data_IF_197872883765
#
_entry.id   IF_197872883765
#
_cell.length_a   1.000
_cell.length_b   1.000
_cell.length_c   1.000
_cell.angle_alpha   90.00
_cell.angle_beta   90.00
_cell.angle_gamma   90.00
#
_symmetry.space_group_name_H-M   'P 1'
#
loop_
_entity.id
_entity.type
_entity.pdbx_description
1 polymer ?
#
# COMPACT_ATOMS: atom_id res chain seq x y z
N UNK A 1 15.04 10.20 -8.02
CA UNK A 1 13.61 10.83 -6.96
C UNK A 1 13.17 12.06 -6.93
N UNK A 2 14.60 12.37 -6.42
CA UNK A 2 14.33 14.28 -6.35
C UNK A 2 13.71 15.38 -7.29
N UNK A 3 14.76 15.39 -8.72
CA UNK A 3 14.60 16.09 -9.35
C UNK A 3 13.38 15.99 -10.37
N UNK A 4 12.60 15.17 -10.73
CA UNK A 4 11.44 14.95 -11.46
C UNK A 4 9.94 16.25 -10.60
N UNK A 5 10.35 15.49 -9.52
CA UNK A 5 9.64 16.34 -8.05
C UNK A 5 10.04 18.58 -8.39
N UNK A 6 11.45 18.54 -8.34
CA UNK A 6 11.51 19.85 -8.10
C UNK A 6 11.25 20.16 -9.59
N UNK A 7 11.29 19.79 -10.69
CA UNK A 7 10.59 20.26 -11.83
C UNK A 7 9.44 20.68 -12.04
N UNK A 8 8.29 19.79 -11.29
CA UNK A 8 7.03 19.70 -11.52
C UNK A 8 6.66 21.24 -10.32
N UNK A 9 7.26 20.72 -9.39
CA UNK A 9 6.74 22.50 -8.38
C UNK A 9 7.28 23.55 -9.09
N UNK A 10 8.59 23.67 -9.71
CA UNK A 10 8.58 24.90 -10.40
C UNK A 10 7.59 25.16 -11.31
N UNK A 11 7.29 24.09 -12.53
CA UNK A 11 6.02 24.39 -13.42
C UNK A 11 4.66 24.85 -12.63
N UNK A 12 4.39 24.24 -11.87
CA UNK A 12 2.80 24.16 -11.22
C UNK A 12 2.94 25.61 -10.38
N UNK A 13 3.97 26.35 -9.75
CA UNK A 13 4.42 27.76 -9.88
C UNK A 13 3.96 28.77 -10.28
N UNK A 14 4.38 28.30 -11.71
CA UNK A 14 4.69 28.89 -12.77
C UNK A 14 2.60 29.48 -13.33
N UNK A 15 1.92 28.15 -12.78
CA UNK A 15 0.34 27.94 -13.39
C UNK A 15 -0.05 28.19 -11.83
N UNK A 16 0.07 29.13 -11.00
CA UNK A 16 -0.65 29.65 -9.86
C UNK A 16 -1.33 28.32 -9.09
N UNK A 17 -0.45 27.23 -9.07
CA UNK A 17 -0.95 25.81 -8.94
C UNK A 17 -0.06 25.27 -7.34
N UNK A 18 -0.41 24.61 -6.74
CA UNK A 18 0.45 23.84 -5.55
C UNK A 18 0.21 21.92 -5.33
N UNK A 19 0.85 21.20 -5.05
CA UNK A 19 0.83 19.97 -4.79
C UNK A 19 0.34 20.09 -3.47
N UNK A 20 -1.05 19.30 -3.44
CA UNK A 20 -1.69 19.16 -2.00
C UNK A 20 -0.50 18.44 -0.85
N UNK A 21 -0.61 18.71 -0.12
CA UNK A 21 0.33 18.02 0.51
C UNK A 21 -0.32 16.68 1.66
N UNK A 22 -1.07 16.05 1.24
CA UNK A 22 -1.91 15.16 2.02
C UNK A 22 -2.36 13.82 1.43
N UNK A 23 -2.66 12.94 2.34
CA UNK A 23 -3.11 11.45 2.01
C UNK A 23 -4.50 11.70 1.71
N UNK A 24 -5.16 12.24 2.57
CA UNK A 24 -6.65 12.66 2.62
C UNK A 24 -7.29 14.16 2.26
N UNK A 25 -8.16 14.16 2.16
CA UNK A 25 -8.55 15.81 1.82
C UNK A 25 -8.93 16.20 2.94
N UNK A 26 -7.97 16.93 3.97
CA UNK A 26 -8.23 18.00 4.77
C UNK A 26 -8.30 18.71 5.21
N UNK A 27 -8.75 19.50 4.12
CA UNK A 27 -9.55 20.87 3.88
C UNK A 27 -10.91 20.65 2.37
N UNK A 28 -12.13 20.39 2.69
CA UNK A 28 -12.76 20.64 1.63
C UNK A 28 -13.89 19.83 1.88
N UNK A 29 -14.33 19.19 1.37
CA UNK A 29 -15.55 17.84 1.10
C UNK A 29 -15.46 17.23 0.33
N UNK A 30 -15.21 15.79 0.53
CA UNK A 30 -15.42 14.55 -0.43
C UNK A 30 -16.23 14.10 -0.89
N UNK A 31 -17.11 15.00 -0.64
CA UNK A 31 -18.97 14.79 -1.26
C UNK A 31 -18.79 15.41 -2.43
N UNK A 32 -17.96 16.48 -2.75
CA UNK A 32 -17.87 17.14 -4.04
C UNK A 32 -16.78 17.01 -5.09
N UNK A 33 -16.43 16.34 -4.68
CA UNK A 33 -15.17 15.46 -6.12
C UNK A 33 -15.76 15.30 -7.07
N UNK A 34 -15.03 15.98 -8.17
CA UNK A 34 -15.47 15.69 -9.36
C UNK A 34 -14.25 14.17 -10.33
N UNK A 35 -14.73 13.36 -11.13
CA UNK A 35 -14.32 12.40 -11.58
C UNK A 35 -13.51 13.00 -12.59
N UNK A 36 -12.38 12.73 -13.05
CA UNK A 36 -11.51 13.04 -14.39
C UNK A 36 -11.48 12.45 -15.33
N UNK A 37 -12.06 11.81 -15.53
CA UNK A 37 -12.92 10.91 -16.52
C UNK A 37 -13.96 10.51 -16.31
N UNK A 38 -15.97 11.21 -16.56
CA UNK A 38 -16.97 10.90 -15.83
C UNK A 38 -17.57 9.49 -16.76
N UNK A 39 -16.94 9.20 -17.83
CA UNK A 39 -17.48 8.33 -18.67
C UNK A 39 -16.86 6.80 -18.25
N UNK A 40 -15.93 6.97 -18.01
CA UNK A 40 -15.26 5.82 -17.75
C UNK A 40 -15.81 4.62 -16.70
N UNK A 41 -16.09 3.83 -17.18
CA UNK A 41 -17.48 2.68 -16.01
C UNK A 41 -16.68 2.14 -14.73
N UNK A 42 -15.48 2.11 -14.95
CA UNK A 42 -14.68 1.77 -14.02
C UNK A 42 -14.43 2.59 -12.57
N UNK A 43 -14.81 4.17 -13.03
CA UNK A 43 -15.19 5.56 -11.76
C UNK A 43 -16.43 5.04 -11.39
N UNK A 44 -17.43 4.50 -12.34
CA UNK A 44 -18.69 4.32 -11.87
C UNK A 44 -18.78 3.09 -10.55
N UNK A 45 -17.96 2.37 -11.22
CA UNK A 45 -18.01 0.81 -9.94
C UNK A 45 -17.26 1.36 -9.25
N UNK A 46 -16.34 2.05 -8.91
CA UNK A 46 -15.62 2.33 -7.62
C UNK A 46 -16.88 3.61 -6.94
N UNK A 47 -17.14 4.59 -7.21
CA UNK A 47 -17.75 5.14 -6.45
C UNK A 47 -18.88 4.50 -6.14
N UNK A 48 -19.89 3.43 -6.72
CA UNK A 48 -21.28 3.09 -6.26
C UNK A 48 -20.51 2.20 -5.12
N UNK A 49 -19.57 1.36 -5.34
CA UNK A 49 -19.09 0.01 -4.33
C UNK A 49 -18.14 0.51 -3.39
N UNK A 50 -17.70 2.15 -3.15
CA UNK A 50 -16.87 2.35 -2.02
C UNK A 50 -17.03 3.68 -1.62
N UNK A 51 -17.88 4.88 -2.33
CA UNK A 51 -18.03 5.84 -2.40
C UNK A 51 -16.60 6.60 -2.32
N UNK A 52 -16.70 7.86 -1.21
CA UNK A 52 -15.05 8.68 -1.10
C UNK A 52 -14.77 8.25 -0.40
N UNK A 53 -14.19 7.30 0.23
CA UNK A 53 -13.45 6.44 1.03
C UNK A 53 -12.34 5.83 -0.10
N UNK A 54 -12.11 5.95 -1.46
CA UNK A 54 -10.75 6.29 -2.15
C UNK A 54 -10.45 7.35 -2.67
N UNK A 55 -11.13 8.85 -2.03
CA UNK A 55 -10.58 10.00 -2.41
C UNK A 55 -9.51 10.19 -1.37
N UNK A 56 -8.24 9.28 -1.94
CA UNK A 56 -7.05 9.35 -1.07
C UNK A 56 -5.50 9.45 -2.13
N UNK A 57 -4.23 9.72 -1.62
CA UNK A 57 -3.20 9.67 -2.13
C UNK A 57 -2.01 9.30 -1.31
N UNK A 58 -1.10 8.37 -2.00
CA UNK A 58 -0.27 7.07 -1.09
C UNK A 58 1.05 7.80 -2.16
N UNK A 59 2.19 6.78 -1.27
CA UNK A 59 3.28 6.72 -2.17
C UNK A 59 3.43 5.16 -2.27
N UNK A 60 3.45 5.00 -3.26
CA UNK A 60 3.76 3.46 -4.11
C UNK A 60 5.23 3.47 -4.23
N UNK A 61 5.81 2.00 -3.69
CA UNK A 61 7.35 2.40 -3.48
C UNK A 61 7.40 0.48 -4.37
N UNK A 62 7.95 0.85 -5.56
CA UNK A 62 8.18 -0.29 -6.78
C UNK A 62 9.59 -1.42 -6.18
N UNK A 63 9.53 -2.51 -5.88
CA UNK A 63 11.35 -3.06 -5.98
C UNK A 63 10.85 -4.09 -6.66
N UNK A 64 12.11 -3.91 -7.91
CA UNK A 64 12.44 -5.25 -8.85
C UNK A 64 12.83 -6.17 -8.42
N UNK A 65 12.17 -7.57 -8.48
CA UNK A 65 12.82 -8.88 -7.98
C UNK A 65 12.19 -10.18 -9.18
N UNK A 66 13.27 -10.36 -10.05
CA UNK A 66 12.95 -11.40 -11.24
C UNK A 66 12.38 -12.77 -11.05
N UNK A 67 13.08 -12.85 -10.23
CA UNK A 67 12.92 -14.61 -9.24
C UNK A 67 11.81 -14.62 -8.73
N UNK A 68 10.80 -15.54 -9.20
CA UNK A 68 9.54 -15.55 -8.69
C UNK A 68 9.59 -15.58 -6.57
N UNK A 69 10.34 -16.99 -6.43
CA UNK A 69 10.57 -17.47 -4.91
C UNK A 69 10.89 -16.42 -3.98
N UNK A 70 12.39 -15.43 -4.51
CA UNK A 70 12.38 -14.47 -4.19
C UNK A 70 11.56 -13.24 -3.83
N UNK A 71 10.37 -12.82 -4.93
CA UNK A 71 9.54 -11.67 -5.08
C UNK A 71 8.57 -12.63 -3.63
N UNK A 72 8.45 -13.68 -3.41
CA UNK A 72 7.27 -13.74 -2.85
C UNK A 72 7.93 -14.11 -1.15
N UNK A 73 8.93 -14.29 -0.96
CA UNK A 73 9.94 -14.24 0.10
C UNK A 73 9.78 -12.87 0.38
N UNK A 74 10.46 -12.04 -0.48
CA UNK A 74 9.98 -10.39 -0.31
C UNK A 74 9.02 -9.92 0.20
N UNK A 75 8.03 -10.49 -0.59
CA UNK A 75 6.32 -10.11 -0.06
C UNK A 75 5.99 -9.97 1.27
N UNK A 76 6.07 -11.42 1.65
CA UNK A 76 6.01 -11.97 3.15
C UNK A 76 6.48 -11.13 4.10
N UNK A 77 7.80 -11.13 4.01
CA UNK A 77 8.31 -10.39 4.80
C UNK A 77 8.14 -8.92 4.94
N UNK A 78 7.76 -8.10 3.86
CA UNK A 78 7.50 -6.99 3.86
C UNK A 78 5.98 -6.20 4.09
N UNK A 79 5.31 -7.57 3.62
CA UNK A 79 3.64 -7.12 4.67
C UNK A 79 3.51 -7.92 6.01
N UNK A 80 4.33 -8.59 6.62
CA UNK A 80 4.29 -8.25 8.15
C UNK A 80 5.37 -7.48 8.35
N UNK A 81 6.02 -6.43 8.05
CA UNK A 81 6.69 -5.56 8.26
C UNK A 81 6.24 -3.74 7.62
N UNK A 82 4.95 -4.09 7.43
CA UNK A 82 4.29 -2.89 6.64
C UNK A 82 3.86 -2.01 7.30
N UNK A 83 3.30 -2.39 8.68
CA UNK A 83 2.57 -1.57 9.56
C UNK A 83 4.30 -0.60 10.22
N UNK A 84 5.11 -0.86 10.31
CA UNK A 84 6.33 0.39 10.46
C UNK A 84 6.58 1.35 9.67
N UNK A 85 6.70 0.65 8.19
CA UNK A 85 6.37 1.63 6.92
C UNK A 85 5.56 2.81 7.19
N UNK A 86 4.30 2.12 7.53
CA UNK A 86 3.01 2.95 7.99
C UNK A 86 3.40 4.02 8.96
N UNK A 87 3.65 3.39 10.24
CA UNK A 87 4.29 4.51 11.24
C UNK A 87 5.26 5.19 10.53
N UNK A 88 6.16 5.03 9.64
CA UNK A 88 7.23 6.37 9.75
C UNK A 88 6.68 6.85 8.66
N UNK A 89 5.76 6.82 8.12
CA UNK A 89 4.61 7.65 7.04
C UNK A 89 3.57 7.97 7.42
N UNK A 90 2.65 8.18 8.23
CA UNK A 90 1.05 8.08 8.98
C UNK A 90 1.49 9.70 9.09
N UNK A 91 0.25 10.14 8.02
CA UNK A 91 0.33 11.79 7.66
C UNK A 91 -0.95 12.16 7.61
N UNK A 92 -2.08 11.58 7.97
CA UNK A 92 -3.13 11.55 7.46
C UNK A 92 -4.08 12.03 8.31
N UNK A 93 -4.03 13.05 9.35
CA UNK A 93 -4.89 12.85 11.30
C UNK A 93 -6.17 13.95 10.33
N UNK A 94 -6.39 14.09 9.62
CA UNK A 94 -7.29 15.18 9.15
C UNK A 94 -8.00 14.61 7.93
N UNK A 95 -9.63 14.79 8.39
CA UNK A 95 -9.93 14.59 7.09
C UNK A 95 -11.77 15.62 6.92
N UNK A 96 -12.18 16.13 6.40
CA UNK A 96 -13.44 16.95 5.60
C UNK A 96 -13.21 18.29 6.84
N UNK A 97 -12.28 18.76 7.19
CA UNK A 97 -11.88 19.61 8.17
C UNK A 97 -12.21 19.66 9.74
N UNK A 98 -12.17 17.78 9.67
CA UNK A 98 -12.16 17.99 11.34
C UNK A 98 -10.54 16.42 11.93
N UNK A 99 -10.28 16.86 12.84
CA UNK A 99 -9.68 15.61 13.63
C UNK A 99 -10.00 14.46 13.58
N UNK A 100 -9.53 13.33 12.92
CA UNK A 100 -10.34 12.18 12.90
C UNK A 100 -9.78 10.92 14.13
N UNK A 101 -9.09 11.52 15.31
CA UNK A 101 -8.32 10.92 15.95
C UNK A 101 -7.66 9.69 15.67
N UNK A 102 -6.88 9.31 14.27
CA UNK A 102 -5.78 8.80 14.28
C UNK A 102 -4.87 8.93 13.16
N UNK A 103 -3.90 8.67 12.77
CA UNK A 103 -2.89 9.29 12.90
C UNK A 103 -2.49 8.85 10.77
N UNK A 104 -3.24 7.90 10.76
CA UNK A 104 -3.13 7.67 9.06
C UNK A 104 -4.68 6.86 8.92
N UNK A 105 -5.54 8.13 8.75
CA UNK A 105 -6.62 8.11 8.41
C UNK A 105 -7.42 7.56 6.67
N UNK A 106 -6.49 8.17 6.12
CA UNK A 106 -6.38 7.35 4.64
C UNK A 106 -6.18 5.86 4.75
N UNK A 107 -5.52 5.09 5.76
CA UNK A 107 -5.07 3.66 5.54
C UNK A 107 -6.97 2.84 6.30
N UNK A 108 -7.10 3.94 7.92
CA UNK A 108 -8.05 3.17 8.21
C UNK A 108 -9.59 3.25 7.28
N UNK A 109 -9.91 4.32 6.15
CA UNK A 109 -10.83 4.51 5.17
C UNK A 109 -10.58 3.87 4.21
N UNK A 110 -9.28 3.44 3.63
CA UNK A 110 -8.98 2.63 2.44
C UNK A 110 -9.76 1.14 2.16
N UNK A 111 -10.28 1.20 1.69
CA UNK A 111 -11.21 -0.11 1.13
C UNK A 111 -10.20 -1.29 0.77
N UNK A 112 -10.18 -1.68 1.81
CA UNK A 112 -9.13 -3.31 1.14
C UNK A 112 -9.86 -4.31 0.72
N UNK A 113 -9.33 -5.00 -0.79
CA UNK A 113 -10.14 -5.62 -1.70
C UNK A 113 -9.17 -7.04 -1.95
N UNK A 114 -9.65 -8.14 -2.21
CA UNK A 114 -10.59 -8.49 -0.89
C UNK A 114 -10.38 -7.58 0.87
N UNK A 115 -11.58 -8.00 1.36
CA UNK A 115 -10.63 -7.91 2.79
C UNK A 115 -9.93 -8.45 3.59
N UNK A 116 -9.50 -9.93 3.51
CA UNK A 116 -8.49 -10.35 3.81
C UNK A 116 -7.68 -10.86 2.32
N UNK A 117 -7.00 -10.73 2.45
CA UNK A 117 -5.28 -11.41 1.21
C UNK A 117 -4.49 -12.22 1.84
N UNK A 118 -4.15 -13.24 1.65
CA UNK A 118 -3.56 -14.42 2.56
C UNK A 118 -1.79 -13.95 2.07
N UNK A 119 -0.83 -14.29 3.01
CA UNK A 119 0.70 -14.21 2.94
C UNK A 119 1.07 -15.51 1.69
N UNK A 120 0.46 -15.40 0.45
CA UNK A 120 1.31 -15.91 -0.57
C UNK A 120 2.06 -16.89 -0.16
N UNK A 121 2.33 -18.16 -0.05
CA UNK A 121 3.40 -19.17 0.20
C UNK A 121 4.06 -19.30 -1.70
N UNK A 122 3.75 -19.15 -2.62
CA UNK A 122 4.36 -18.82 -4.08
C UNK A 122 3.19 -18.38 -4.47
N UNK A 123 4.02 -18.35 -5.92
CA UNK A 123 3.42 -17.62 -7.14
C UNK A 123 2.03 -18.43 -7.82
N UNK A 124 2.23 -19.96 -7.85
CA UNK A 124 1.14 -20.66 -8.51
C UNK A 124 -0.12 -20.37 -7.41
N UNK A 125 0.19 -20.09 -5.75
CA UNK A 125 -0.67 -19.86 -4.84
C UNK A 125 -1.14 -19.00 -5.15
N UNK A 126 -0.56 -17.99 -5.63
CA UNK A 126 -1.31 -15.82 -5.84
C UNK A 126 -2.05 -16.51 -7.40
N UNK A 127 -1.42 -17.31 -8.05
CA UNK A 127 -2.47 -17.15 -9.68
C UNK A 127 -3.63 -18.21 -9.03
N UNK A 128 -3.28 -19.10 -8.56
CA UNK A 128 -4.63 -19.59 -8.20
C UNK A 128 -5.92 -18.83 -7.46
N UNK A 129 -5.21 -18.02 -6.30
CA UNK A 129 -6.57 -17.53 -5.15
C UNK A 129 -6.57 -15.96 -5.79
N UNK A 130 -5.89 -15.94 -6.77
CA UNK A 130 -6.52 -14.76 -7.60
C UNK A 130 -7.49 -15.05 -8.57
N UNK A 131 -7.47 -15.83 -9.27
CA UNK A 131 -8.41 -16.84 -10.20
C UNK A 131 -9.55 -16.73 -9.52
N UNK A 132 -10.17 -17.47 -8.07
CA UNK A 132 -10.68 -17.63 -7.12
C UNK A 132 -11.46 -16.20 -6.97
N UNK A 133 -10.75 -15.27 -6.35
CA UNK A 133 -11.37 -14.05 -6.51
C UNK A 133 -12.34 -13.15 -7.45
N UNK A 134 -11.62 -13.49 -8.98
CA UNK A 134 -11.87 -12.99 -10.17
C UNK A 134 -13.78 -13.25 -10.19
N UNK A 135 -13.30 -14.59 -10.17
CA UNK A 135 -14.47 -15.98 -10.31
C UNK A 135 -15.95 -15.83 -9.72
N UNK A 136 -15.53 -15.39 -8.30
CA UNK A 136 -16.04 -15.01 -6.86
C UNK A 136 -16.82 -13.52 -7.07
N UNK A 137 -16.45 -13.08 -8.06
CA UNK A 137 -16.88 -11.16 -7.92
C UNK A 137 -16.55 -10.63 -6.42
N UNK A 138 -15.27 -11.09 -5.91
CA UNK A 138 -14.73 -10.46 -4.45
C UNK A 138 -13.91 -9.56 -5.33
N UNK A 139 -12.97 -9.77 -6.45
CA UNK A 139 -12.11 -8.44 -7.11
C UNK A 139 -12.82 -8.70 -8.61
N UNK A 140 -12.82 -7.15 -9.18
CA UNK A 140 -13.39 -7.13 -10.36
C UNK A 140 -12.41 -7.12 -11.95
N UNK A 141 -11.46 -7.39 -11.34
CA UNK A 141 -10.04 -7.58 -11.78
C UNK A 141 -9.06 -7.91 -11.06
N UNK A 142 -7.68 -8.23 -12.17
CA UNK A 142 -6.48 -8.44 -10.51
C UNK A 142 -6.11 -6.71 -10.82
N UNK A 143 -6.32 -5.48 -10.84
CA UNK A 143 -6.16 -4.35 -10.50
C UNK A 143 -6.40 -4.31 -9.80
N UNK A 144 -8.01 -4.93 -9.32
CA UNK A 144 -8.45 -4.46 -8.02
C UNK A 144 -8.09 -5.18 -7.12
N UNK A 145 -7.15 -5.61 -6.63
CA UNK A 145 -5.63 -6.42 -5.40
C UNK A 145 -5.52 -4.74 -4.68
N UNK A 146 -5.97 -4.50 -3.64
CA UNK A 146 -5.90 -3.78 -2.63
C UNK A 146 -5.47 -3.82 -1.40
N UNK A 147 -4.50 -4.08 -1.42
CA UNK A 147 -3.43 -4.53 0.48
C UNK A 147 -2.61 -3.48 0.30
N UNK A 148 -1.73 -3.91 1.80
CA UNK A 148 -0.79 -3.27 2.07
C UNK A 148 0.56 -3.35 1.36
N UNK A 149 1.10 -4.30 0.86
CA UNK A 149 1.65 -4.66 0.02
C UNK A 149 1.63 -6.07 -1.03
N UNK A 150 1.75 -5.46 -2.89
CA UNK A 150 0.91 -7.09 -3.36
C UNK A 150 2.24 -6.85 -4.68
N UNK A 151 2.29 -8.32 -5.26
CA UNK A 151 3.24 -8.70 -6.33
C UNK A 151 2.44 -7.99 -7.59
N UNK A 152 3.36 -7.44 -8.04
CA UNK A 152 2.89 -6.72 -9.75
C UNK A 152 4.16 -7.29 -10.58
N UNK A 153 3.47 -6.73 -11.80
CA UNK A 153 4.45 -7.47 -13.02
C UNK A 153 3.76 -6.87 -14.39
N UNK A 154 4.26 -6.87 -15.88
CA UNK A 154 3.61 -6.79 -16.82
C UNK A 154 2.41 -7.35 -17.33
N UNK A 155 2.55 -8.56 -17.17
CA UNK A 155 0.87 -9.09 -16.96
C UNK A 155 0.74 -10.03 -15.85
N UNK A 156 -0.24 -9.22 -14.99
CA UNK A 156 -0.59 -10.16 -13.66
C UNK A 156 -1.96 -10.68 -13.78
N UNK A 157 -1.88 -12.18 -13.29
CA UNK A 157 -1.23 -12.82 -11.89
C UNK A 157 0.52 -13.53 -12.71
N UNK A 158 0.52 -13.74 -14.07
CA UNK A 158 1.39 -14.85 -14.50
C UNK A 158 3.02 -13.85 -14.83
N UNK A 159 2.94 -12.50 -14.89
CA UNK A 159 4.38 -12.17 -14.92
C UNK A 159 4.57 -11.33 -14.03
N UNK A 160 5.75 -11.69 -13.07
CA UNK A 160 5.58 -10.31 -12.28
C UNK A 160 7.05 -10.59 -12.47
N UNK A 161 7.79 -8.94 -11.36
CA UNK A 161 9.05 -8.67 -11.50
C UNK A 161 9.06 -7.73 -10.48
N UNK A 162 7.99 -7.85 -9.86
CA UNK A 162 8.22 -6.23 -8.46
C UNK A 162 7.04 -6.58 -7.39
N UNK A 163 7.38 -6.26 -6.41
CA UNK A 163 6.55 -6.18 -5.53
C UNK A 163 6.17 -4.59 -5.07
N UNK A 164 5.33 -4.65 -4.48
CA UNK A 164 4.38 -3.07 -4.65
C UNK A 164 4.01 -2.37 -2.97
N UNK A 165 4.75 -1.75 -2.47
CA UNK A 165 4.89 -1.07 -1.03
C UNK A 165 3.41 -0.21 -1.29
N UNK A 166 2.50 -0.36 -0.79
CA UNK A 166 1.39 0.58 -1.04
C UNK A 166 0.41 1.44 0.28
N UNK A 167 1.07 0.88 1.31
CA UNK A 167 0.40 1.04 2.82
C UNK A 167 0.79 2.73 3.42
N UNK A 168 1.87 2.84 2.99
CA UNK A 168 2.39 4.54 3.00
C UNK A 168 1.58 5.76 2.75
N UNK A 169 1.65 6.65 3.49
CA UNK A 169 1.21 8.03 3.29
C UNK A 169 1.94 8.80 2.60
N UNK A 170 1.40 9.88 1.90
CA UNK A 170 2.11 10.90 1.25
C UNK A 170 3.50 11.54 2.32
N UNK A 171 4.77 10.72 1.95
CA UNK A 171 5.81 11.72 2.89
C UNK A 171 6.28 12.93 1.83
N UNK A 172 5.75 13.62 2.33
CA UNK A 172 6.56 15.35 1.99
C UNK A 172 8.01 15.84 1.55
N UNK A 173 8.55 15.43 2.99
CA UNK A 173 9.96 15.18 3.52
C UNK A 173 10.82 14.26 2.79
N UNK A 174 11.68 14.61 1.44
CA UNK A 174 12.63 14.02 0.62
C UNK A 174 13.22 13.05 1.63
N UNK A 175 13.67 13.50 2.08
CA UNK A 175 15.03 12.89 3.53
C UNK A 175 14.32 11.55 3.77
N UNK A 176 13.08 11.83 4.40
CA UNK A 176 12.17 10.80 4.90
C UNK A 176 11.71 9.85 3.86
N UNK A 177 11.79 10.50 2.69
CA UNK A 177 11.16 9.42 1.85
C UNK A 177 12.32 8.56 1.37
N UNK A 178 13.75 8.82 1.21
CA UNK A 178 14.40 8.58 1.31
C UNK A 178 15.09 7.53 1.78
N UNK A 179 15.43 7.82 3.00
CA UNK A 179 15.08 6.98 4.28
C UNK A 179 14.29 5.77 4.38
N UNK A 180 12.81 5.63 4.15
CA UNK A 180 12.08 4.72 4.25
C UNK A 180 12.10 4.01 2.72
N UNK A 181 12.59 4.26 1.86
CA UNK A 181 12.78 3.69 0.37
C UNK A 181 14.05 3.13 0.76
N UNK A 182 14.94 3.48 1.63
CA UNK A 182 16.18 2.93 1.45
C UNK A 182 16.20 1.68 2.69
N UNK A 183 15.50 1.80 3.73
CA UNK A 183 15.03 0.83 4.83
C UNK A 183 14.37 -0.19 4.18
N UNK A 184 13.51 0.11 3.41
CA UNK A 184 12.46 -0.90 2.25
C UNK A 184 13.68 -1.87 1.58
N UNK A 185 14.67 -1.16 0.84
CA UNK A 185 15.44 -2.28 0.12
C UNK A 185 16.33 -2.96 1.23
N UNK A 186 16.56 -2.02 1.95
CA UNK A 186 17.56 -3.09 2.91
C UNK A 186 17.21 -4.53 3.37
N UNK A 187 15.77 -4.34 4.00
CA UNK A 187 15.54 -5.29 4.41
C UNK A 187 14.88 -6.71 3.16
N UNK A 188 14.69 -5.53 2.34
CA UNK A 188 14.14 -7.00 0.91
C UNK A 188 15.54 -7.42 0.53
N UNK A 189 17.15 -6.68 0.52
CA UNK A 189 17.95 -7.21 0.38
C UNK A 189 18.50 -8.99 1.54
N UNK A 190 17.88 -8.07 2.36
CA UNK A 190 18.12 -9.16 3.57
C UNK A 190 17.46 -10.55 3.65
N UNK A 191 16.08 -10.25 3.46
CA UNK A 191 15.79 -11.61 3.34
C UNK A 191 16.02 -12.45 2.05
N UNK A 192 16.48 -11.56 0.91
CA UNK A 192 16.80 -12.80 -0.70
C UNK A 192 18.72 -12.89 -0.22
N UNK A 193 19.44 -13.02 0.88
CA UNK A 193 20.62 -13.08 1.41
C UNK A 193 20.15 -14.25 2.15
N UNK A 194 19.14 -13.81 2.82
CA UNK A 194 19.15 -14.90 4.16
C UNK A 194 17.62 -15.49 4.79
N UNK A 195 17.58 -16.33 3.33
CA UNK A 195 15.70 -16.17 3.73
C UNK A 195 15.35 -17.28 4.45
N UNK A 196 16.44 -17.84 5.37
CA UNK A 196 15.88 -18.45 6.74
C UNK A 196 15.74 -18.05 7.90
N UNK A 197 16.41 -16.93 7.70
CA UNK A 197 16.01 -15.88 9.01
C UNK A 197 14.94 -14.39 8.99
N UNK A 198 14.91 -14.22 7.46
CA UNK A 198 14.40 -13.20 7.26
C UNK A 198 12.97 -13.82 6.72
N UNK A 199 12.80 -14.73 5.72
CA UNK A 199 11.52 -15.41 5.55
C UNK A 199 10.48 -15.86 6.37
N UNK A 200 9.12 -14.61 7.11
CA UNK A 200 8.22 -15.43 8.10
C UNK A 200 8.12 -16.70 7.69
N UNK A 201 7.72 -16.67 6.70
CA UNK A 201 7.30 -18.50 6.41
C UNK A 201 8.68 -19.72 6.95
N UNK A 202 9.42 -19.72 6.91
CA UNK A 202 10.62 -19.96 7.47
C UNK A 202 11.28 -19.60 9.11
N UNK A 203 11.31 -18.29 9.04
CA UNK A 203 11.87 -17.75 10.54
C UNK A 203 10.78 -17.80 11.92
N UNK A 204 9.44 -17.62 11.46
CA UNK A 204 8.74 -17.79 12.47
C UNK A 204 7.97 -19.09 13.21
N UNK A 205 7.66 -18.73 14.50
CA UNK A 205 7.11 -19.92 14.83
C UNK A 205 5.84 -20.05 14.52
N UNK A 206 5.00 -19.02 14.14
CA UNK A 206 3.83 -18.67 13.77
C UNK A 206 2.98 -19.25 11.99
N UNK A 207 2.41 -19.98 12.27
CA UNK A 207 1.78 -20.46 10.65
C UNK A 207 1.44 -18.92 9.97
N UNK A 208 0.93 -19.31 8.78
CA UNK A 208 0.47 -18.72 7.51
C UNK A 208 -0.70 -17.73 7.87
N UNK A 209 -1.81 -18.16 8.52
CA UNK A 209 -3.05 -17.43 9.13
C UNK A 209 -2.72 -16.81 10.02
N UNK A 210 -1.97 -17.45 11.05
CA UNK A 210 -1.42 -16.35 12.29
C UNK A 210 -0.85 -15.46 11.68
N UNK A 211 0.41 -15.10 10.94
CA UNK A 211 0.91 -14.33 10.55
C UNK A 211 0.42 -13.21 10.00
N UNK A 212 -0.78 -13.34 8.70
CA UNK A 212 -1.50 -12.85 8.28
C UNK A 212 -2.27 -11.90 9.33
N UNK A 213 -2.86 -12.38 10.22
CA UNK A 213 -3.70 -11.98 11.26
C UNK A 213 -3.09 -10.67 12.09
N UNK A 214 -2.27 -11.22 12.63
CA UNK A 214 -0.83 -10.45 13.00
C UNK A 214 -0.74 -9.14 12.41
N UNK A 215 -0.01 -9.21 10.90
CA UNK A 215 0.10 -8.27 10.25
C UNK A 215 -0.86 -7.14 10.10
N UNK A 216 -2.02 -7.59 9.86
CA UNK A 216 -3.39 -7.17 9.68
C UNK A 216 -3.92 -6.12 11.00
N UNK A 217 -3.40 -6.73 11.82
CA UNK A 217 -3.41 -5.92 13.34
C UNK A 217 -3.00 -5.17 13.29
N UNK A 218 -1.64 -5.43 13.05
CA UNK A 218 -0.50 -4.37 13.09
C UNK A 218 -0.40 -3.47 12.19
N UNK A 219 -1.10 -3.54 10.61
CA UNK A 219 -1.61 -2.08 9.90
C UNK A 219 -2.46 -1.04 10.66
N UNK A 220 -3.55 -1.62 11.20
CA UNK A 220 -4.23 -0.99 12.14
C UNK A 220 -4.00 -0.33 13.45
N UNK A 221 -3.07 -0.83 14.15
CA UNK A 221 -2.57 -0.37 15.46
C UNK A 221 -1.87 1.01 14.65
N UNK A 222 -0.90 0.72 13.85
CA UNK A 222 0.29 1.85 12.94
C UNK A 222 -0.95 2.90 12.37
N UNK A 223 -2.11 2.78 11.84
CA UNK A 223 -3.15 3.75 11.45
C UNK A 223 -3.53 4.19 12.22
N UNK A 224 -3.60 4.20 13.37
CA UNK A 224 -4.13 4.51 14.98
C UNK A 224 -3.38 5.48 15.49
N UNK A 225 -2.35 5.15 15.48
CA UNK A 225 -0.61 5.42 16.97
C UNK A 225 -0.01 5.69 16.29
N UNK A 226 0.08 5.29 14.63
CA UNK A 226 2.21 5.36 14.12
C UNK A 226 3.11 4.78 15.26
N UNK A 227 3.99 6.01 15.49
CA UNK A 227 4.89 5.90 16.01
C UNK A 227 4.96 5.00 17.80
N UNK A 228 3.73 5.31 18.27
CA UNK A 228 2.90 5.09 19.81
C UNK A 228 2.05 3.88 19.72
N UNK A 229 2.22 2.82 18.45
CA UNK A 229 1.49 1.63 18.39
C UNK A 229 2.50 0.55 18.66
N UNK A 230 1.74 -0.26 19.76
CA UNK A 230 2.13 -1.81 19.62
C UNK A 230 2.00 -2.56 18.78
N UNK A 231 3.50 -2.80 18.17
CA UNK A 231 3.71 -3.85 17.49
C UNK A 231 3.98 -4.96 17.95
N UNK A 232 3.34 -6.38 17.39
CA UNK A 232 3.62 -7.89 17.46
C UNK A 232 4.11 -8.83 16.66
#
# INVERSE_FOLDING_TARGET
LLAPRRVLRRWLIEQDLTLLPGSTLSLGDTDRFERSDPDNPYHSLIETTYGTAVVTASIHINLGIDNPADLFAALRLVRCEAALLLSLSASSPFLNGQVTGAHSQRWLQFPLTPSRVPLFVDHEHFITWTNQQIQAGTMHNVRHLWTSVRPNGPDRPHQLNRIELRICDLITDPDVLIAVTTLLELRVQQVLREPEQHDPLRSSALNLQQLEELSMSNDRAAARSSLEATLH
#
